data_IF_963110102538
#
_entry.id   IF_963110102538
#
_cell.length_a   1.000
_cell.length_b   1.000
_cell.length_c   1.000
_cell.angle_alpha   90.00
_cell.angle_beta   90.00
_cell.angle_gamma   90.00
#
_symmetry.space_group_name_H-M   'P 1'
#
loop_
_entity.id
_entity.type
_entity.pdbx_description
1 polymer ?
#
# COMPACT_ATOMS: atom_id res chain seq x y z
N UNK A 1 40.18 -33.85 18.81
CA UNK A 1 38.62 -34.36 18.93
C UNK A 1 37.85 -33.41 17.84
N UNK A 2 37.50 -34.09 16.85
CA UNK A 2 36.83 -33.68 15.38
C UNK A 2 35.06 -33.59 15.72
N UNK A 3 34.71 -32.82 15.53
CA UNK A 3 33.11 -33.16 15.02
C UNK A 3 32.08 -32.07 16.24
N UNK A 4 32.11 -30.80 16.09
CA UNK A 4 30.43 -30.03 16.26
C UNK A 4 30.20 -28.79 15.58
N UNK A 5 30.51 -28.64 14.11
CA UNK A 5 29.75 -28.23 12.86
C UNK A 5 29.25 -28.43 11.94
N UNK A 6 28.25 -29.69 12.02
CA UNK A 6 27.88 -30.17 11.17
C UNK A 6 25.97 -30.55 11.17
N UNK A 7 25.26 -29.60 12.15
CA UNK A 7 23.97 -29.19 12.47
C UNK A 7 23.51 -28.14 11.81
N UNK A 8 24.57 -26.76 12.11
CA UNK A 8 23.53 -26.03 11.64
C UNK A 8 23.32 -25.35 10.22
N UNK A 9 24.11 -26.14 9.25
CA UNK A 9 24.18 -25.34 7.91
C UNK A 9 22.86 -26.20 7.37
N UNK A 10 22.38 -26.85 7.37
CA UNK A 10 20.82 -27.68 7.31
C UNK A 10 19.87 -27.43 6.83
N UNK A 11 19.90 -26.81 8.10
CA UNK A 11 18.29 -25.90 8.76
C UNK A 11 17.96 -24.59 7.63
N UNK A 12 19.10 -23.98 7.44
CA UNK A 12 19.22 -22.24 6.84
C UNK A 12 18.78 -22.36 5.26
N UNK A 13 19.11 -23.73 4.94
CA UNK A 13 19.11 -23.96 3.49
C UNK A 13 17.40 -24.64 2.95
N UNK A 14 17.26 -25.10 3.90
CA UNK A 14 15.79 -25.01 3.82
C UNK A 14 14.54 -24.10 3.96
N UNK A 15 14.64 -23.23 4.91
CA UNK A 15 14.18 -21.77 5.17
C UNK A 15 14.09 -20.95 3.62
N UNK A 16 15.44 -21.04 3.15
CA UNK A 16 15.81 -20.13 1.48
C UNK A 16 14.80 -20.57 0.56
N UNK A 17 14.57 -21.60 0.38
CA UNK A 17 13.98 -22.28 -0.42
C UNK A 17 12.06 -22.28 -0.68
N UNK A 18 11.71 -21.50 0.41
CA UNK A 18 10.79 -22.00 1.08
C UNK A 18 9.93 -20.73 0.71
N UNK A 19 10.75 -19.77 0.41
CA UNK A 19 10.01 -17.73 -0.31
C UNK A 19 10.09 -18.21 -1.42
N UNK A 20 9.54 -18.96 -2.28
CA UNK A 20 9.37 -19.15 -3.84
C UNK A 20 7.94 -20.14 -4.21
N UNK A 21 7.27 -20.07 -3.09
CA UNK A 21 5.85 -20.34 -2.99
C UNK A 21 5.15 -18.91 -4.24
N UNK A 22 4.70 -19.49 -5.42
CA UNK A 22 3.95 -18.40 -5.54
C UNK A 22 3.19 -17.91 -4.70
N UNK A 23 2.61 -16.96 -4.64
CA UNK A 23 1.92 -16.36 -3.79
C UNK A 23 0.52 -16.68 -4.40
N UNK A 24 -0.58 -17.64 -3.86
CA UNK A 24 -1.27 -17.87 -4.21
C UNK A 24 -2.06 -16.69 -4.24
N UNK A 25 -2.28 -16.11 -5.81
CA UNK A 25 -2.97 -15.08 -5.71
C UNK A 25 -4.38 -15.31 -5.64
N UNK A 26 -4.79 -15.88 -4.35
CA UNK A 26 -6.15 -16.19 -3.69
C UNK A 26 -7.09 -14.88 -4.73
N UNK A 27 -7.66 -15.46 -5.45
CA UNK A 27 -8.47 -15.01 -6.34
C UNK A 27 -9.91 -13.83 -5.33
N UNK A 28 -9.05 -12.69 -5.46
CA UNK A 28 -9.46 -11.85 -4.86
C UNK A 28 -10.58 -11.73 -4.70
N UNK A 29 -11.54 -11.80 -3.06
CA UNK A 29 -12.61 -11.95 -3.33
C UNK A 29 -13.17 -10.27 -4.11
N UNK A 30 -14.57 -10.22 -5.21
CA UNK A 30 -14.65 -9.16 -5.42
C UNK A 30 -15.05 -8.66 -3.97
N UNK A 31 -14.83 -7.64 -4.13
CA UNK A 31 -14.65 -6.31 -3.09
C UNK A 31 -16.36 -5.92 -2.97
N UNK A 32 -16.78 -6.09 -1.16
CA UNK A 32 -17.73 -6.09 -1.41
C UNK A 32 -18.39 -4.67 -1.63
N UNK A 33 -19.62 -4.81 -2.31
CA UNK A 33 -20.44 -3.32 -2.02
C UNK A 33 -20.18 -2.35 -1.36
N UNK A 34 -19.72 -0.79 -1.45
CA UNK A 34 -19.75 0.28 -0.40
C UNK A 34 -20.98 0.49 0.10
N UNK A 35 -21.44 0.53 1.32
CA UNK A 35 -22.35 0.72 1.98
C UNK A 35 -22.88 2.54 2.20
N UNK A 36 -24.32 2.46 2.16
CA UNK A 36 -24.12 4.39 2.41
C UNK A 36 -23.35 4.95 3.25
N UNK A 37 -23.03 4.11 4.29
CA UNK A 37 -22.23 4.96 5.35
C UNK A 37 -20.47 5.14 4.07
N UNK A 38 -20.11 3.98 3.97
CA UNK A 38 -18.81 4.26 3.32
C UNK A 38 -19.47 5.52 1.67
N UNK A 39 -20.01 5.22 1.34
CA UNK A 39 -20.59 6.52 0.09
C UNK A 39 -20.38 7.90 0.57
N UNK A 40 -20.95 7.86 1.79
CA UNK A 40 -21.15 9.08 2.91
C UNK A 40 -19.35 9.41 3.08
N UNK A 41 -18.72 8.38 3.82
CA UNK A 41 -17.21 9.15 3.86
C UNK A 41 -16.55 9.51 2.31
N UNK A 42 -16.99 8.66 1.97
CA UNK A 42 -16.27 9.24 0.69
C UNK A 42 -16.51 10.29 0.34
N UNK A 43 -18.10 10.51 0.49
CA UNK A 43 -18.05 12.17 -0.30
C UNK A 43 -17.41 13.03 0.55
N UNK A 44 -17.42 13.12 1.69
CA UNK A 44 -16.74 13.92 2.92
C UNK A 44 -15.31 14.08 2.63
N UNK A 45 -14.62 13.03 1.75
CA UNK A 45 -13.13 13.20 2.13
C UNK A 45 -12.96 13.77 0.65
N UNK A 46 -13.86 13.43 -0.41
CA UNK A 46 -13.83 14.41 -1.76
C UNK A 46 -13.42 15.88 -1.48
N UNK A 47 -14.60 16.21 -0.72
CA UNK A 47 -15.13 17.74 -0.41
C UNK A 47 -13.78 18.49 0.20
N UNK A 48 -13.73 17.42 0.75
CA UNK A 48 -12.26 17.71 1.80
C UNK A 48 -11.04 18.29 0.76
N UNK A 49 -10.56 17.33 0.42
CA UNK A 49 -9.75 17.30 -1.12
C UNK A 49 -10.13 18.48 -1.89
N UNK A 50 -11.37 18.59 -2.53
CA UNK A 50 -11.47 19.70 -3.53
C UNK A 50 -11.15 21.41 -2.59
N UNK A 51 -11.80 21.23 -1.47
CA UNK A 51 -11.74 22.85 -0.89
C UNK A 51 -10.35 22.58 -0.04
N UNK A 52 -8.93 22.13 0.24
CA UNK A 52 -8.01 22.39 0.33
C UNK A 52 -7.09 22.76 -1.16
N UNK A 53 -7.47 21.73 -1.79
CA UNK A 53 -7.21 22.85 -3.29
C UNK A 53 -7.12 23.79 -3.50
N UNK A 54 -8.61 24.10 -3.46
CA UNK A 54 -8.90 25.49 -3.87
C UNK A 54 -8.26 26.32 -2.82
N UNK A 55 -8.34 25.95 -1.79
CA UNK A 55 -7.36 26.70 -0.79
C UNK A 55 -5.78 26.86 -1.11
N UNK A 56 -5.62 26.26 -1.66
CA UNK A 56 -3.71 25.91 -1.58
C UNK A 56 -3.15 25.54 -0.76
N UNK A 57 -4.20 24.72 0.01
CA UNK A 57 -4.06 23.88 1.48
C UNK A 57 -3.40 22.51 1.32
N UNK A 58 -2.14 22.54 0.70
CA UNK A 58 -1.15 20.77 0.87
C UNK A 58 -1.39 20.33 1.48
N UNK A 59 -1.04 20.41 3.09
CA UNK A 59 -0.96 19.38 4.22
C UNK A 59 -2.64 18.60 4.33
N UNK A 60 -3.33 19.89 4.20
CA UNK A 60 -4.78 18.88 4.15
C UNK A 60 -5.34 18.47 2.80
N UNK A 61 -4.99 18.62 1.53
CA UNK A 61 -4.81 17.91 0.91
C UNK A 61 -4.60 16.76 0.69
N UNK A 62 -3.19 16.71 0.93
CA UNK A 62 -2.24 15.20 1.67
C UNK A 62 -2.97 14.48 2.27
N UNK A 63 -3.84 15.04 3.76
CA UNK A 63 -4.39 14.21 4.46
C UNK A 63 -5.27 13.38 3.98
N UNK A 64 -6.32 13.38 3.08
CA UNK A 64 -7.32 12.02 2.67
C UNK A 64 -6.26 10.98 1.75
N UNK A 65 -4.79 10.95 1.75
CA UNK A 65 -4.48 10.09 1.09
C UNK A 65 -3.45 9.14 1.86
N UNK A 66 -3.73 7.67 1.84
CA UNK A 66 -2.40 6.88 2.77
C UNK A 66 -0.93 7.36 2.09
N UNK A 67 -0.41 6.59 2.63
CA UNK A 67 1.36 7.12 2.89
C UNK A 67 1.70 6.83 1.59
N UNK A 68 1.33 5.76 1.08
CA UNK A 68 1.70 4.47 -0.33
C UNK A 68 0.89 5.62 -1.77
N UNK A 69 0.13 6.26 -1.18
CA UNK A 69 -0.80 6.92 -2.37
C UNK A 69 -0.04 6.95 -3.89
N UNK A 70 -1.06 6.78 -4.76
CA UNK A 70 -0.08 7.14 -6.18
C UNK A 70 -1.11 8.43 -7.11
N UNK A 71 -0.55 9.21 -7.25
CA UNK A 71 -1.17 10.12 -7.03
C UNK A 71 -0.28 10.53 -9.34
N UNK A 72 -1.26 10.84 -9.82
CA UNK A 72 -1.21 10.98 -11.70
C UNK A 72 -2.05 12.11 -11.92
N UNK A 73 -1.33 12.90 -11.85
CA UNK A 73 -1.45 14.47 -12.83
C UNK A 73 -1.54 14.43 -13.89
N UNK A 74 -2.64 15.19 -14.37
CA UNK A 74 -2.64 14.86 -16.13
C UNK A 74 -0.74 15.84 -16.38
N UNK A 75 -0.39 14.84 -17.85
CA UNK A 75 0.57 15.27 -18.18
C UNK A 75 1.95 15.61 -17.48
N UNK A 76 1.83 15.10 -16.54
CA UNK A 76 3.59 15.10 -15.90
C UNK A 76 3.91 13.51 -14.85
N UNK A 77 5.00 13.18 -14.68
CA UNK A 77 5.29 11.86 -14.32
C UNK A 77 3.87 11.70 -12.73
N UNK A 78 3.85 10.80 -12.43
CA UNK A 78 2.89 10.07 -11.32
C UNK A 78 3.70 10.42 -10.34
N UNK A 79 3.74 10.76 -8.97
CA UNK A 79 4.10 10.64 -7.51
C UNK A 79 3.59 9.33 -6.85
N UNK A 80 4.97 8.95 -6.11
CA UNK A 80 4.49 7.86 -5.92
C UNK A 80 4.98 8.31 -3.96
N UNK A 81 4.05 7.97 -3.36
CA UNK A 81 3.91 8.28 -1.98
C UNK A 81 3.38 9.65 -1.61
N UNK A 82 2.42 9.71 -0.55
CA UNK A 82 2.27 11.36 0.10
C UNK A 82 3.35 12.48 0.33
N UNK A 83 4.76 11.37 0.90
CA UNK A 83 5.20 12.72 0.62
C UNK A 83 6.13 13.15 -0.01
N UNK A 84 6.01 12.70 -1.30
CA UNK A 84 6.63 13.14 -2.64
C UNK A 84 6.06 13.76 -3.30
N UNK A 85 4.85 14.40 -2.70
CA UNK A 85 3.46 15.23 -3.44
C UNK A 85 4.43 16.91 -3.19
#
# INVERSE_FOLDING_TARGET
MRKLVSGAAAVGLVLALASCAPADSAKQAAPAMATDDDIRAMKAATQLRREALQAGDVEKFLSVYTEDAVIMPPHSAEIIGKAAA
#
